data_IF_312153149289
#
_entry.id   IF_312153149289
#
_cell.length_a   1.000
_cell.length_b   1.000
_cell.length_c   1.000
_cell.angle_alpha   90.00
_cell.angle_beta   90.00
_cell.angle_gamma   90.00
#
_symmetry.space_group_name_H-M   'P 1'
#
loop_
_entity.id
_entity.type
_entity.pdbx_description
1 polymer ?
#
# COMPACT_ATOMS: atom_id res chain seq x y z
N UNK A 1 45.64 -15.56 54.82
CA UNK A 1 45.72 -16.02 53.62
C UNK A 1 44.13 -16.65 53.28
N UNK A 2 43.57 -15.68 52.74
CA UNK A 2 42.16 -15.62 51.69
C UNK A 2 42.70 -15.20 50.81
N UNK A 3 42.62 -15.55 49.24
CA UNK A 3 42.71 -14.88 48.34
C UNK A 3 40.87 -14.67 47.99
N UNK A 4 41.07 -12.96 47.34
CA UNK A 4 39.54 -12.56 46.63
C UNK A 4 39.97 -12.17 44.86
N UNK A 5 38.53 -14.10 44.54
CA UNK A 5 38.95 -13.99 43.04
C UNK A 5 38.30 -12.42 41.82
N UNK A 6 39.74 -11.89 41.40
CA UNK A 6 39.40 -10.94 40.46
C UNK A 6 38.14 -10.94 39.62
N UNK A 7 37.44 -10.26 39.75
CA UNK A 7 36.06 -9.94 38.36
C UNK A 7 36.52 -9.42 37.17
N UNK A 8 37.00 -10.64 36.44
CA UNK A 8 37.58 -9.93 34.75
C UNK A 8 36.13 -9.30 34.30
N UNK A 9 36.33 -7.97 34.41
CA UNK A 9 35.32 -7.34 33.48
C UNK A 9 34.98 -7.45 31.66
N UNK A 10 34.15 -8.47 31.49
CA UNK A 10 34.03 -8.70 30.13
C UNK A 10 33.55 -7.05 29.36
N UNK A 11 34.97 -6.88 28.74
CA UNK A 11 34.52 -5.99 27.79
C UNK A 11 33.29 -6.40 26.94
N UNK A 12 32.03 -5.89 27.07
CA UNK A 12 30.86 -6.33 25.89
C UNK A 12 32.09 -5.37 24.75
N UNK A 13 32.17 -6.36 24.15
CA UNK A 13 32.62 -5.99 22.72
C UNK A 13 31.35 -5.32 22.30
N UNK A 14 30.68 -4.23 22.00
CA UNK A 14 29.92 -3.43 21.03
C UNK A 14 30.09 -3.84 19.78
N UNK A 15 28.99 -5.13 19.29
CA UNK A 15 28.84 -5.43 17.91
C UNK A 15 27.76 -4.66 17.26
N UNK A 16 29.17 -3.31 16.58
CA UNK A 16 28.39 -2.82 15.72
C UNK A 16 27.06 -3.79 14.40
N UNK A 17 26.67 -3.86 15.16
CA UNK A 17 25.29 -4.06 14.13
C UNK A 17 24.92 -3.53 12.61
N UNK A 18 26.00 -3.66 11.88
CA UNK A 18 25.60 -3.19 10.61
C UNK A 18 24.19 -3.52 10.05
N UNK A 19 23.09 -2.46 10.25
CA UNK A 19 21.81 -3.09 9.64
C UNK A 19 21.74 -4.08 8.96
N UNK A 20 21.24 -5.21 8.80
CA UNK A 20 21.25 -6.20 8.03
C UNK A 20 20.10 -5.68 6.87
N UNK A 21 20.14 -4.56 6.31
CA UNK A 21 19.07 -3.83 5.17
C UNK A 21 19.59 -4.81 3.86
N UNK A 22 18.59 -5.08 3.47
CA UNK A 22 18.68 -5.71 1.90
C UNK A 22 18.87 -4.90 0.95
N UNK A 23 20.19 -4.92 0.29
CA UNK A 23 20.05 -4.06 -1.09
C UNK A 23 19.49 -4.17 -2.29
N UNK A 24 19.21 -3.02 -3.23
CA UNK A 24 18.05 -3.06 -4.26
C UNK A 24 18.86 -3.07 -5.75
N UNK A 25 18.73 -4.13 -6.41
CA UNK A 25 19.46 -4.68 -7.73
C UNK A 25 18.61 -3.99 -8.54
N UNK A 26 17.43 -2.74 -8.68
CA UNK A 26 16.89 -2.44 -9.43
C UNK A 26 17.67 -1.57 -10.24
N UNK A 27 17.63 -1.59 -11.41
CA UNK A 27 17.96 -0.73 -12.84
C UNK A 27 17.73 0.90 -12.45
N UNK A 28 18.53 1.47 -12.57
CA UNK A 28 18.35 2.91 -12.07
C UNK A 28 19.46 3.92 -11.65
N UNK A 29 19.13 5.49 -11.77
CA UNK A 29 20.50 5.51 -11.60
C UNK A 29 19.67 5.83 -9.60
N UNK A 30 20.81 5.98 -8.76
CA UNK A 30 20.65 5.57 -6.79
C UNK A 30 20.94 6.89 -6.55
N UNK A 31 19.82 7.79 -6.12
CA UNK A 31 19.77 8.65 -5.34
C UNK A 31 18.82 9.26 -4.25
N UNK A 32 19.15 9.90 -2.84
CA UNK A 32 18.61 9.63 -2.15
C UNK A 32 17.95 11.17 -2.15
N UNK A 33 16.85 10.98 -2.34
CA UNK A 33 15.37 11.97 -2.36
C UNK A 33 14.27 11.86 -1.31
N UNK A 34 13.50 13.16 -1.36
CA UNK A 34 12.52 12.75 -0.96
C UNK A 34 11.43 14.39 -1.16
N UNK A 35 9.91 13.86 -2.06
CA UNK A 35 9.11 14.89 -2.52
C UNK A 35 7.78 14.37 -1.26
N UNK A 36 7.47 15.50 -0.94
CA UNK A 36 6.26 15.42 -0.31
C UNK A 36 5.00 16.22 -1.48
N UNK A 37 4.00 15.91 -1.25
CA UNK A 37 2.77 16.70 -2.47
C UNK A 37 1.66 16.19 -0.76
N UNK A 38 1.17 17.68 -0.47
CA UNK A 38 0.33 17.99 0.26
C UNK A 38 -0.93 18.78 -0.85
N UNK A 39 -2.14 18.28 -0.12
CA UNK A 39 -3.45 19.05 -0.54
C UNK A 39 -3.59 18.30 -2.01
N UNK A 40 -3.09 17.34 -2.41
CA UNK A 40 -3.52 16.48 -3.79
C UNK A 40 -5.11 16.00 -3.59
N UNK A 41 -5.75 16.99 -4.59
CA UNK A 41 -7.34 16.92 -4.61
C UNK A 41 -7.66 15.98 -4.81
N UNK A 42 -8.79 15.35 -3.61
CA UNK A 42 -9.67 13.95 -3.70
C UNK A 42 -11.13 14.75 -4.37
N UNK A 43 -11.70 13.43 -4.83
CA UNK A 43 -13.08 14.54 -4.84
C UNK A 43 -13.76 14.68 -3.30
N UNK A 44 -14.45 16.63 -3.56
CA UNK A 44 -15.32 16.96 -2.58
C UNK A 44 -13.96 17.73 -1.92
N UNK A 45 -14.02 17.88 -0.64
CA UNK A 45 -13.13 18.51 0.38
C UNK A 45 -12.18 17.70 0.89
N UNK A 46 -11.74 16.42 0.39
CA UNK A 46 -10.66 15.82 0.77
C UNK A 46 -9.53 15.94 0.44
N UNK A 47 -8.20 15.77 1.05
CA UNK A 47 -7.03 16.56 0.57
C UNK A 47 -6.10 14.21 0.76
N UNK A 48 -5.20 14.16 -0.11
CA UNK A 48 -3.84 13.32 -0.16
C UNK A 48 -2.79 13.89 0.40
N UNK A 49 -1.98 13.14 1.21
CA UNK A 49 -0.65 13.32 1.78
C UNK A 49 0.39 12.34 0.92
N UNK A 50 0.95 12.49 0.10
CA UNK A 50 1.93 11.61 -0.66
C UNK A 50 2.80 12.17 -0.34
N UNK A 51 3.77 11.08 0.02
CA UNK A 51 5.45 11.33 0.36
C UNK A 51 6.31 10.08 -0.40
N UNK A 52 6.70 10.74 -1.51
CA UNK A 52 7.62 10.08 -2.37
C UNK A 52 9.36 10.40 -1.62
N UNK A 53 9.68 8.70 -1.78
CA UNK A 53 11.02 8.79 -1.21
C UNK A 53 12.05 7.61 -1.80
N UNK A 54 12.97 7.71 -1.91
CA UNK A 54 13.85 6.56 -1.74
C UNK A 54 15.24 6.43 -0.48
N UNK A 55 15.03 7.22 0.19
CA UNK A 55 15.31 6.95 1.21
C UNK A 55 14.97 5.62 2.18
N UNK A 56 15.47 5.41 2.85
CA UNK A 56 14.92 3.76 3.51
C UNK A 56 14.34 4.58 5.27
N UNK A 57 15.53 5.46 5.81
CA UNK A 57 14.89 6.16 7.26
C UNK A 57 13.37 6.82 6.97
N UNK A 58 12.87 7.59 5.68
CA UNK A 58 12.27 8.36 5.40
C UNK A 58 11.20 7.50 5.32
N UNK A 59 11.15 6.57 4.52
CA UNK A 59 10.29 5.13 4.34
C UNK A 59 9.54 4.70 5.61
N UNK A 60 10.78 4.35 6.51
CA UNK A 60 10.34 3.83 7.55
C UNK A 60 9.38 4.91 9.06
N UNK A 61 9.71 6.23 8.77
CA UNK A 61 8.88 7.29 9.23
C UNK A 61 7.30 7.48 8.78
N UNK A 62 7.27 6.99 7.43
CA UNK A 62 5.70 6.80 6.90
C UNK A 62 5.29 5.60 7.21
N UNK A 63 5.82 5.10 7.15
CA UNK A 63 5.25 3.45 7.27
C UNK A 63 4.57 3.24 8.98
N UNK A 64 5.77 3.95 9.66
CA UNK A 64 5.43 4.56 11.23
C UNK A 64 4.35 5.14 11.13
N UNK A 65 3.84 6.22 10.40
CA UNK A 65 2.65 6.69 10.45
C UNK A 65 1.54 5.95 9.72
N UNK A 66 1.73 5.15 8.60
CA UNK A 66 0.22 4.26 8.39
C UNK A 66 0.10 2.79 9.29
N UNK A 67 1.17 3.10 10.26
CA UNK A 67 0.85 1.44 11.07
C UNK A 67 0.16 2.05 12.39
N UNK A 68 0.66 3.66 13.07
CA UNK A 68 -0.52 4.27 13.96
C UNK A 68 -1.95 4.44 13.60
N UNK A 69 -2.37 5.04 12.09
CA UNK A 69 -3.76 4.78 11.29
C UNK A 69 -4.59 3.64 11.23
N UNK A 70 -3.94 2.25 11.13
CA UNK A 70 -4.21 1.32 11.04
C UNK A 70 -4.35 0.51 12.79
N UNK A 71 -4.12 1.33 13.36
CA UNK A 71 -4.06 0.92 15.24
C UNK A 71 -5.81 0.94 15.94
N UNK A 72 -5.96 0.13 16.16
CA UNK A 72 -7.50 -0.23 16.66
C UNK A 72 -8.71 -0.57 15.92
N UNK A 73 -8.03 -1.08 14.37
CA UNK A 73 -9.04 -0.98 13.45
C UNK A 73 -9.00 -2.49 13.28
N UNK A 74 -10.50 -2.88 13.52
CA UNK A 74 -10.95 -4.61 13.25
C UNK A 74 -10.30 -5.16 11.53
N UNK A 75 -10.33 -4.77 10.43
CA UNK A 75 -9.80 -4.80 9.83
C UNK A 75 -8.47 -3.53 9.41
N UNK A 76 -7.43 -4.12 8.86
CA UNK A 76 -6.49 -3.55 8.56
C UNK A 76 -5.80 -3.32 7.07
N UNK A 77 -6.70 -2.61 6.05
CA UNK A 77 -6.56 -2.69 4.76
C UNK A 77 -5.38 -1.67 4.27
N UNK A 78 -4.57 -1.97 3.94
CA UNK A 78 -3.30 -1.46 3.15
C UNK A 78 -3.56 -1.44 1.52
N UNK A 79 -4.06 -0.35 0.74
CA UNK A 79 -3.80 0.18 -0.40
C UNK A 79 -2.41 -0.22 -1.14
N UNK A 80 -2.17 -1.34 -2.22
CA UNK A 80 -1.05 -1.60 -2.91
C UNK A 80 -0.96 -0.95 -4.07
N UNK A 81 -0.02 -0.41 -4.64
CA UNK A 81 -0.09 -0.50 -6.28
C UNK A 81 1.92 -0.71 -6.73
N UNK A 82 2.14 -1.07 -7.80
CA UNK A 82 3.31 -1.09 -8.39
C UNK A 82 3.39 -0.86 -10.00
N UNK A 83 4.68 0.33 -10.01
CA UNK A 83 5.01 0.20 -11.43
C UNK A 83 6.34 -0.15 -11.66
N UNK A 84 6.33 -0.32 -13.15
CA UNK A 84 7.77 -1.00 -13.42
C UNK A 84 8.74 -0.73 -13.76
N UNK A 85 9.60 -0.76 -13.95
CA UNK A 85 11.01 0.05 -15.42
C UNK A 85 10.48 -0.36 -17.05
N UNK A 86 11.63 0.45 -17.57
CA UNK A 86 11.06 -0.06 -19.07
C UNK A 86 10.52 -1.40 -19.74
N UNK A 87 9.40 -1.43 -20.67
CA UNK A 87 9.48 -2.73 -21.12
C UNK A 87 10.48 -3.26 -22.07
N UNK A 88 11.07 -1.90 -22.62
CA UNK A 88 12.01 -1.94 -23.79
C UNK A 88 13.28 -2.55 -23.08
N UNK A 89 13.59 -2.91 -21.80
CA UNK A 89 14.65 -3.62 -20.66
C UNK A 89 14.52 -4.39 -20.04
N UNK A 90 14.48 -5.99 -20.75
CA UNK A 90 14.03 -6.88 -19.95
C UNK A 90 15.17 -7.50 -18.70
N UNK A 91 14.74 -7.84 -17.63
CA UNK A 91 13.69 -8.53 -16.98
C UNK A 91 12.91 -7.15 -16.86
N UNK A 92 11.93 -6.72 -16.72
CA UNK A 92 11.22 -5.33 -16.09
C UNK A 92 10.90 -5.40 -15.06
N UNK A 93 10.81 -4.89 -13.87
CA UNK A 93 10.99 -4.55 -12.66
C UNK A 93 10.64 -4.04 -11.61
N UNK A 94 9.81 -4.45 -10.83
CA UNK A 94 9.13 -2.76 -9.31
C UNK A 94 10.37 -1.86 -9.54
N UNK A 95 9.61 -1.06 -10.62
CA UNK A 95 10.60 0.67 -10.17
C UNK A 95 10.08 1.18 -8.84
N UNK A 96 8.30 1.55 -8.59
CA UNK A 96 8.00 1.64 -7.62
C UNK A 96 7.06 0.94 -6.67
N UNK A 97 7.20 0.93 -5.49
CA UNK A 97 6.48 0.32 -4.53
C UNK A 97 5.35 1.59 -3.77
N UNK A 98 3.53 1.57 -4.09
CA UNK A 98 2.91 2.67 -3.40
C UNK A 98 2.12 1.53 -2.24
N UNK A 99 2.01 1.97 -1.50
CA UNK A 99 0.99 1.51 0.13
C UNK A 99 0.42 2.65 0.78
N UNK A 100 -0.89 2.80 0.60
CA UNK A 100 -1.81 3.98 1.05
C UNK A 100 -3.10 3.36 2.00
N UNK A 101 -3.38 4.39 2.78
CA UNK A 101 -4.06 4.28 3.74
C UNK A 101 -4.95 5.30 5.03
N UNK A 102 -5.85 5.69 4.62
CA UNK A 102 -6.71 6.95 4.23
C UNK A 102 -5.82 7.86 3.49
N UNK A 103 -5.80 8.99 4.23
CA UNK A 103 -5.18 9.88 3.38
C UNK A 103 -3.65 10.49 3.43
N UNK A 104 -2.76 9.02 3.45
CA UNK A 104 -1.26 9.20 3.73
C UNK A 104 -1.07 7.99 2.68
N UNK A 105 -0.05 8.07 1.84
CA UNK A 105 0.19 7.20 0.89
C UNK A 105 1.83 7.38 0.98
N UNK A 106 2.34 6.35 1.01
CA UNK A 106 3.86 6.15 0.70
C UNK A 106 4.18 5.91 -0.67
N UNK A 107 5.15 6.84 -1.36
CA UNK A 107 5.67 6.33 -2.95
C UNK A 107 6.96 6.04 -2.85
N UNK A 108 7.39 4.49 -2.60
CA UNK A 108 8.73 4.55 -2.39
C UNK A 108 9.61 3.72 -3.85
N UNK A 109 10.52 4.71 -4.03
CA UNK A 109 10.97 5.04 -5.38
C UNK A 109 12.26 3.64 -5.00
N UNK A 110 12.06 2.58 -5.44
CA UNK A 110 13.00 1.31 -5.82
C UNK A 110 13.89 1.80 -6.69
N UNK A 111 13.52 1.83 -7.68
CA UNK A 111 14.82 2.13 -8.87
C UNK A 111 16.13 3.50 -8.44
N UNK A 112 15.56 3.97 -7.64
CA UNK A 112 16.42 4.94 -7.20
C UNK A 112 16.74 4.87 -5.87
N UNK A 113 16.54 3.87 -5.22
CA UNK A 113 16.82 3.64 -3.79
C UNK A 113 17.85 2.13 -3.75
N UNK A 114 18.72 2.65 -2.54
CA UNK A 114 19.85 1.50 -2.19
C UNK A 114 19.47 0.47 -1.49
N UNK A 115 18.33 0.53 -0.66
CA UNK A 115 18.22 0.01 0.08
C UNK A 115 16.63 -0.48 0.37
N UNK A 116 16.52 -1.89 0.84
CA UNK A 116 14.59 -1.92 1.56
C UNK A 116 14.53 -1.01 2.70
N UNK A 117 13.66 -0.40 2.90
CA UNK A 117 13.63 0.11 4.40
C UNK A 117 12.94 -0.95 5.02
N UNK A 118 13.38 -1.13 6.63
CA UNK A 118 13.05 -2.36 6.95
C UNK A 118 12.03 -2.63 7.90
N UNK A 119 11.32 -1.15 8.40
CA UNK A 119 9.30 -1.56 8.80
C UNK A 119 8.96 -1.63 7.76
N UNK A 120 9.38 -1.33 6.75
CA UNK A 120 8.47 -1.55 5.11
C UNK A 120 8.50 -3.09 5.12
N UNK A 121 9.73 -3.75 5.12
CA UNK A 121 9.72 -4.99 5.22
C UNK A 121 9.28 -5.61 6.12
N UNK A 122 9.31 -5.55 6.83
CA UNK A 122 8.24 -6.10 8.13
C UNK A 122 6.89 -5.89 8.07
N UNK A 123 6.63 -5.21 7.36
CA UNK A 123 5.22 -4.64 7.11
C UNK A 123 4.41 -5.47 6.07
N UNK A 124 5.49 -5.52 4.85
CA UNK A 124 4.76 -6.69 3.79
C UNK A 124 5.07 -7.99 3.76
N UNK A 125 5.96 -8.28 4.82
CA UNK A 125 5.83 -9.71 5.19
C UNK A 125 5.15 -10.41 6.39
N UNK A 126 4.50 -9.39 7.37
CA UNK A 126 3.59 -10.01 7.89
C UNK A 126 2.62 -10.83 8.14
N UNK A 127 2.65 -11.99 9.18
CA UNK A 127 1.81 -12.79 8.82
C UNK A 127 0.35 -12.74 8.70
N UNK A 128 -0.09 -12.06 9.63
CA UNK A 128 -1.15 -11.77 10.35
C UNK A 128 -2.36 -10.44 10.24
N UNK A 129 -1.49 -9.37 10.39
CA UNK A 129 -2.29 -8.30 10.62
C UNK A 129 -2.72 -7.09 9.37
N UNK A 130 -2.34 -8.02 8.71
CA UNK A 130 -2.82 -6.79 7.14
C UNK A 130 -3.33 -7.32 6.01
N UNK A 131 -4.05 -6.50 5.17
CA UNK A 131 -4.53 -6.84 4.04
C UNK A 131 -4.04 -6.12 3.20
N UNK A 132 -3.51 -6.59 2.08
CA UNK A 132 -3.04 -5.85 0.80
C UNK A 132 -3.89 -5.85 -0.21
N UNK A 133 -4.65 -4.42 -0.55
CA UNK A 133 -5.74 -4.51 -1.62
C UNK A 133 -5.29 -4.07 -3.07
N UNK A 134 -5.00 -4.66 -4.05
CA UNK A 134 -4.47 -4.31 -5.28
C UNK A 134 -5.61 -4.64 -6.49
N UNK A 135 -5.31 -4.48 -8.15
CA UNK A 135 -5.79 -4.29 -8.60
C UNK A 135 -4.46 -5.53 -9.40
N UNK A 136 -5.21 -6.42 -10.20
CA UNK A 136 -4.49 -7.49 -10.85
C UNK A 136 -2.90 -8.01 -10.28
N UNK A 137 -2.89 -8.54 -9.87
CA UNK A 137 -1.94 -8.44 -8.32
C UNK A 137 -0.66 -9.63 -8.90
N UNK A 138 -1.20 -10.66 -9.83
CA UNK A 138 -0.03 -11.83 -10.13
C UNK A 138 1.04 -10.96 -10.83
N UNK A 139 0.73 -9.92 -11.63
CA UNK A 139 1.99 -9.32 -12.46
C UNK A 139 2.92 -8.72 -11.31
N UNK A 140 2.07 -7.76 -10.25
CA UNK A 140 3.24 -7.08 -9.18
C UNK A 140 3.39 -7.52 -7.92
N UNK A 141 3.01 -9.00 -8.00
CA UNK A 141 3.89 -9.84 -7.17
C UNK A 141 5.11 -10.55 -7.83
N UNK A 142 5.12 -10.56 -9.10
CA UNK A 142 6.36 -11.41 -9.80
C UNK A 142 7.39 -9.97 -10.19
N UNK A 143 6.81 -9.09 -10.20
CA UNK A 143 8.09 -7.97 -10.22
C UNK A 143 8.52 -7.17 -9.38
N UNK A 144 7.36 -7.65 -7.89
CA UNK A 144 8.32 -7.44 -6.78
C UNK A 144 9.43 -8.05 -6.22
N UNK A 145 8.99 -9.53 -6.52
CA UNK A 145 9.86 -10.57 -6.15
C UNK A 145 10.98 -10.51 -7.08
N UNK A 146 10.94 -10.56 -8.38
CA UNK A 146 12.23 -10.39 -9.38
C UNK A 146 13.17 -8.66 -8.57
N UNK A 147 12.81 -7.75 -7.58
CA UNK A 147 13.49 -6.67 -7.58
C UNK A 147 13.91 -7.02 -6.01
N UNK A 148 13.42 -8.53 -5.76
CA UNK A 148 14.27 -8.58 -4.00
C UNK A 148 13.14 -8.35 -2.99
N UNK A 149 11.72 -8.39 -3.21
CA UNK A 149 10.71 -7.96 -2.22
C UNK A 149 9.34 -8.87 -2.31
N UNK A 150 8.77 -9.39 -1.59
CA UNK A 150 7.97 -10.12 -1.26
C UNK A 150 6.92 -9.90 -0.26
N UNK A 151 5.97 -9.81 -1.11
CA UNK A 151 4.72 -9.37 0.09
C UNK A 151 3.88 -10.52 0.18
N UNK A 152 3.61 -10.67 1.66
CA UNK A 152 3.14 -12.11 1.84
C UNK A 152 1.65 -12.62 0.89
N UNK A 153 2.01 -13.67 -0.44
CA UNK A 153 1.20 -13.88 -0.92
C UNK A 153 -0.31 -14.44 -0.19
N UNK A 154 -1.11 -14.81 0.89
CA UNK A 154 -1.98 -14.90 1.64
C UNK A 154 -2.47 -13.87 1.72
N UNK A 155 -1.88 -12.78 1.96
CA UNK A 155 -2.41 -11.32 2.53
C UNK A 155 -3.01 -10.67 1.37
N UNK A 156 -3.22 -10.84 0.32
CA UNK A 156 -3.50 -9.98 -0.99
C UNK A 156 -5.30 -10.06 -1.15
N UNK A 157 -5.50 -9.09 -1.64
CA UNK A 157 -7.00 -9.26 -2.24
C UNK A 157 -7.24 -8.70 -3.49
N UNK A 158 -7.00 -9.43 -4.40
CA UNK A 158 -7.45 -8.80 -6.14
C UNK A 158 -8.92 -7.99 -6.41
N UNK A 159 -9.09 -6.97 -6.06
CA UNK A 159 -10.51 -6.06 -6.30
C UNK A 159 -11.00 -6.49 -7.39
N UNK A 160 -10.68 -6.76 -8.39
CA UNK A 160 -10.91 -7.25 -9.73
C UNK A 160 -11.38 -8.71 -9.37
N UNK A 161 -11.06 -9.14 -8.96
CA UNK A 161 -11.46 -10.82 -8.70
C UNK A 161 -12.51 -10.71 -7.45
N UNK A 162 -12.77 -9.62 -6.65
CA UNK A 162 -13.49 -10.13 -5.65
C UNK A 162 -15.15 -9.26 -5.82
N UNK A 163 -14.95 -8.08 -6.95
CA UNK A 163 -15.86 -7.39 -7.06
C UNK A 163 -16.51 -6.79 -8.79
N UNK A 164 -17.56 -6.35 -8.87
CA UNK A 164 -18.06 -6.58 -10.02
C UNK A 164 -18.82 -5.09 -9.96
N UNK A 165 -18.87 -4.42 -10.81
CA UNK A 165 -19.42 -3.16 -11.40
C UNK A 165 -20.69 -3.47 -12.12
N UNK A 166 -22.06 -3.79 -11.57
CA UNK A 166 -23.32 -3.43 -12.42
C UNK A 166 -23.66 -3.19 -13.64
N UNK A 167 -23.84 -4.03 -14.69
CA UNK A 167 -24.37 -3.33 -16.09
C UNK A 167 -23.07 -2.65 -16.39
N UNK A 168 -21.97 -2.73 -16.27
CA UNK A 168 -21.26 -2.73 -17.24
C UNK A 168 -20.80 -3.77 -18.56
N UNK A 169 -21.33 -4.78 -18.51
CA UNK A 169 -21.22 -6.30 -19.48
C UNK A 169 -19.78 -6.02 -19.09
N UNK A 170 -18.70 -5.73 -18.72
CA UNK A 170 -17.61 -6.17 -18.41
C UNK A 170 -17.27 -7.64 -17.99
N UNK A 171 -16.71 -8.66 -18.36
CA UNK A 171 -15.70 -9.73 -17.52
C UNK A 171 -14.98 -9.42 -16.24
N UNK A 172 -14.15 -8.14 -16.55
CA UNK A 172 -13.43 -7.77 -15.55
C UNK A 172 -13.12 -6.07 -15.75
N UNK A 173 -13.77 -5.46 -14.40
CA UNK A 173 -13.36 -4.19 -14.50
C UNK A 173 -12.30 -3.16 -13.96
N UNK A 174 -11.82 -2.62 -14.05
CA UNK A 174 -10.48 -1.29 -13.75
C UNK A 174 -11.03 -0.55 -12.96
N UNK A 175 -9.45 -0.69 -12.06
CA UNK A 175 -9.75 0.42 -10.99
C UNK A 175 -10.74 1.55 -10.83
N UNK A 176 -10.20 2.12 -12.43
CA UNK A 176 -11.13 3.41 -12.13
C UNK A 176 -12.93 2.79 -12.36
N UNK A 177 -13.11 2.04 -13.36
CA UNK A 177 -14.23 1.61 -12.92
C UNK A 177 -15.29 1.28 -11.47
N UNK A 178 -13.96 0.36 -10.46
CA UNK A 178 -15.03 0.09 -9.85
C UNK A 178 -14.79 1.25 -8.49
N UNK A 179 -13.53 2.82 -8.73
CA UNK A 179 -13.71 3.40 -8.00
C UNK A 179 -14.63 4.40 -8.32
N UNK A 180 -15.12 4.70 -9.33
CA UNK A 180 -15.79 5.70 -10.30
C UNK A 180 -17.36 4.86 -9.69
N UNK A 181 -17.69 3.85 -9.22
CA UNK A 181 -18.87 3.15 -8.94
C UNK A 181 -19.07 3.23 -7.48
N UNK A 182 -17.78 2.80 -6.87
CA UNK A 182 -18.07 2.41 -5.18
C UNK A 182 -17.45 3.99 -4.45
N UNK A 183 -16.65 4.97 -4.67
CA UNK A 183 -16.42 6.21 -4.25
C UNK A 183 -16.80 7.20 -4.55
N UNK A 184 -16.92 7.50 -6.13
CA UNK A 184 -17.27 8.48 -6.58
C UNK A 184 -16.73 9.16 -8.58
N UNK A 185 -17.48 9.15 -9.22
CA UNK A 185 -17.59 9.29 -10.45
C UNK A 185 -16.34 10.36 -11.04
N UNK A 186 -15.83 11.10 -9.89
CA UNK A 186 -14.17 11.95 -9.94
C UNK A 186 -13.14 10.69 -10.75
N UNK A 187 -13.36 9.34 -10.14
CA UNK A 187 -12.20 9.02 -10.13
C UNK A 187 -11.96 8.11 -11.90
N UNK A 188 -13.15 8.98 -12.53
CA UNK A 188 -13.22 8.03 -14.06
C UNK A 188 -12.35 9.13 -14.59
N UNK A 189 -11.55 10.08 -14.45
CA UNK A 189 -10.49 10.55 -15.04
C UNK A 189 -8.94 10.64 -14.60
N UNK A 190 -9.19 9.77 -13.57
CA UNK A 190 -8.20 9.97 -12.00
C UNK A 190 -6.96 9.32 -13.33
N UNK A 191 -6.77 8.46 -14.69
CA UNK A 191 -5.82 7.97 -15.22
C UNK A 191 -5.43 9.10 -16.49
N UNK A 192 -5.92 10.45 -17.16
CA UNK A 192 -5.82 11.21 -17.47
C UNK A 192 -4.79 12.40 -17.37
N UNK A 193 -4.44 11.79 -16.38
CA UNK A 193 -2.72 12.74 -15.76
C UNK A 193 -1.81 12.10 -16.42
N UNK A 194 -1.70 10.75 -16.63
CA UNK A 194 -0.58 10.27 -17.43
C UNK A 194 -1.42 9.29 -18.52
N UNK A 195 -0.94 10.12 -19.70
CA UNK A 195 -1.17 9.44 -20.88
C UNK A 195 -0.45 9.29 -22.19
N UNK A 196 1.04 9.33 -21.62
CA UNK A 196 2.08 9.34 -23.13
C UNK A 196 2.66 8.30 -22.63
N UNK A 197 2.95 7.68 -23.73
CA UNK A 197 4.27 6.45 -23.81
C UNK A 197 5.28 6.39 -22.79
N UNK A 198 5.91 7.55 -23.34
CA UNK A 198 6.99 8.67 -22.86
C UNK A 198 6.87 8.91 -20.82
N UNK A 199 5.94 9.75 -20.71
CA UNK A 199 5.28 9.07 -18.90
C UNK A 199 5.73 7.58 -18.45
N UNK A 200 5.32 6.66 -18.66
CA UNK A 200 5.38 5.11 -18.47
C UNK A 200 7.43 4.75 -18.76
N UNK A 201 7.99 5.45 -18.91
CA UNK A 201 9.11 5.19 -19.14
C UNK A 201 10.38 5.88 -17.99
N UNK A 202 9.58 7.02 -17.35
CA UNK A 202 9.85 7.65 -16.09
C UNK A 202 9.45 6.91 -14.73
N UNK A 203 9.27 6.13 -15.12
CA UNK A 203 9.21 5.25 -13.23
C UNK A 203 10.66 4.61 -13.30
N UNK A 204 11.17 4.49 -13.73
CA UNK A 204 12.79 3.52 -13.90
C UNK A 204 14.08 5.02 -13.99
N UNK A 205 13.68 6.37 -14.08
CA UNK A 205 14.54 7.80 -14.44
C UNK A 205 15.32 7.94 -12.47
N UNK A 206 15.68 8.86 -12.19
CA UNK A 206 16.23 9.55 -11.35
C UNK A 206 14.96 10.34 -10.72
N UNK A 207 14.68 10.86 -9.40
CA UNK A 207 13.42 11.70 -8.97
C UNK A 207 12.49 12.01 -10.12
N UNK A 208 11.20 10.76 -9.42
CA UNK A 208 10.06 10.95 -9.98
C UNK A 208 9.18 12.77 -10.18
N UNK A 209 9.07 12.97 -11.50
CA UNK A 209 8.49 14.43 -11.35
C UNK A 209 6.39 14.59 -10.99
N UNK A 210 6.30 15.26 -9.94
CA UNK A 210 4.90 15.27 -9.47
C UNK A 210 3.79 14.38 -9.96
N UNK A 211 3.54 14.84 -11.48
CA UNK A 211 2.30 14.03 -11.89
C UNK A 211 2.53 12.74 -11.48
N UNK A 212 3.75 11.95 -11.72
CA UNK A 212 3.87 10.49 -11.53
C UNK A 212 3.77 10.00 -9.85
N UNK A 213 4.23 10.94 -9.16
CA UNK A 213 4.10 11.12 -8.07
C UNK A 213 2.42 10.74 -7.59
N UNK A 214 1.84 12.10 -8.00
CA UNK A 214 0.34 12.22 -7.78
C UNK A 214 -0.54 11.18 -8.46
N UNK A 215 -0.27 10.25 -9.42
CA UNK A 215 -0.69 9.38 -10.00
C UNK A 215 -0.51 8.18 -9.10
N UNK A 216 0.95 7.92 -8.59
CA UNK A 216 1.36 6.69 -8.21
C UNK A 216 0.15 6.89 -6.50
N UNK A 217 0.19 7.72 -6.05
CA UNK A 217 -0.43 7.71 -5.10
C UNK A 217 -1.96 7.87 -4.74
N UNK A 218 -2.48 8.59 -6.27
CA UNK A 218 -4.12 8.16 -6.34
C UNK A 218 -4.60 6.89 -6.53
N UNK A 219 -3.84 6.16 -7.41
CA UNK A 219 -3.64 5.01 -7.56
C UNK A 219 -4.03 3.49 -6.65
N UNK A 220 -3.16 4.14 -5.78
CA UNK A 220 -2.93 3.26 -4.15
C UNK A 220 -4.08 3.44 -3.39
N UNK A 221 -4.48 5.01 -3.49
CA UNK A 221 -5.73 5.52 -2.35
C UNK A 221 -6.67 5.04 -2.88
N UNK A 222 -6.96 4.98 -4.40
CA UNK A 222 -8.55 4.20 -4.85
C UNK A 222 -8.33 2.84 -5.13
N UNK A 223 -7.54 2.25 -4.43
CA UNK A 223 -7.46 0.60 -4.38
C UNK A 223 -7.40 0.50 -3.04
N UNK A 224 -7.36 1.25 -1.75
CA UNK A 224 -7.62 1.23 -0.94
C UNK A 224 -8.68 1.30 -0.12
N UNK A 225 -9.14 2.79 -0.55
CA UNK A 225 -10.54 3.13 -0.71
C UNK A 225 -11.71 2.58 -1.22
N UNK A 226 -11.69 1.83 -2.20
CA UNK A 226 -12.65 0.76 -2.95
C UNK A 226 -12.15 -0.11 -2.26
N UNK A 227 -11.52 -0.97 -2.23
CA UNK A 227 -11.69 -1.70 -0.89
C UNK A 227 -12.36 -2.03 0.29
N UNK A 228 -11.56 -0.93 1.23
CA UNK A 228 -12.45 -0.57 2.34
C UNK A 228 -14.07 0.07 2.15
N UNK A 229 -14.30 0.58 1.73
CA UNK A 229 -15.82 0.77 1.55
C UNK A 229 -16.73 -0.59 1.06
N UNK A 230 -16.39 -1.64 0.24
CA UNK A 230 -16.76 -3.08 -0.25
C UNK A 230 -16.57 -4.00 0.88
N UNK A 231 -15.50 -3.98 1.40
CA UNK A 231 -15.37 -4.71 2.92
C UNK A 231 -16.98 -4.31 3.98
N UNK A 232 -16.59 -2.89 4.21
CA UNK A 232 -17.90 -2.65 4.98
C UNK A 232 -18.91 -2.74 4.96
N UNK A 233 -19.42 -2.93 3.31
CA UNK A 233 -20.46 -2.78 2.74
C UNK A 233 -20.56 -4.30 3.11
N UNK A 234 -19.99 -5.12 2.80
CA UNK A 234 -20.19 -6.83 2.67
C UNK A 234 -20.64 -7.07 4.21
N UNK A 235 -19.77 -6.95 4.77
CA UNK A 235 -19.72 -7.11 6.58
C UNK A 235 -21.22 -6.95 6.97
N UNK A 236 -21.40 -5.64 6.87
CA UNK A 236 -22.56 -5.39 6.87
C UNK A 236 -23.98 -5.82 6.55
N UNK A 237 -23.71 -6.25 5.35
CA UNK A 237 -24.88 -7.22 4.96
C UNK A 237 -24.78 -8.34 5.06
N UNK A 238 -23.94 -9.28 5.35
CA UNK A 238 -23.93 -10.30 6.27
C UNK A 238 -24.06 -10.37 7.78
N UNK A 239 -24.45 -9.10 8.16
CA UNK A 239 -24.87 -9.65 10.00
C UNK A 239 -26.40 -8.87 9.42
N UNK A 240 -26.84 -7.87 8.58
CA UNK A 240 -28.09 -7.91 8.43
C UNK A 240 -29.37 -9.67 8.09
N UNK A 241 -28.17 -10.20 7.18
CA UNK A 241 -28.58 -11.96 6.84
C UNK A 241 -28.53 -12.23 8.14
N UNK A 242 -27.30 -12.54 8.87
CA UNK A 242 -27.66 -13.53 10.15
C UNK A 242 -28.36 -13.18 11.20
N UNK A 243 -29.25 -11.55 10.99
CA UNK A 243 -29.42 -11.52 12.24
C UNK A 243 -31.18 -12.05 11.98
N UNK A 244 -31.46 -11.56 10.51
CA UNK A 244 -32.89 -12.52 10.33
C UNK A 244 -32.89 -13.74 9.79
N UNK A 245 -31.76 -14.90 9.43
CA UNK A 245 -31.77 -15.66 9.56
C UNK A 245 -32.38 -16.52 11.17
N UNK A 246 -31.66 -15.50 11.92
CA UNK A 246 -31.60 -15.80 13.19
C UNK A 246 -33.08 -15.65 14.37
N UNK A 247 -34.05 -15.44 13.36
CA UNK A 247 -35.13 -14.59 13.93
C UNK A 247 -35.34 -13.50 14.71
N UNK A 248 -33.95 -12.93 14.40
CA UNK A 248 -34.23 -11.34 16.64
C UNK A 248 -35.79 -10.39 15.63
N UNK A 249 -36.08 -10.77 14.82
CA UNK A 249 -37.41 -9.76 14.45
C UNK A 249 -38.58 -10.40 15.02
N UNK A 250 -39.40 -11.48 15.96
CA UNK A 250 -39.64 -11.72 16.39
C UNK A 250 -40.47 -11.44 18.01
N UNK A 251 -39.54 -10.15 18.40
CA UNK A 251 -39.56 -9.46 19.61
C UNK A 251 -39.97 -8.16 18.73
N UNK A 252 -41.17 -7.94 18.90
CA UNK A 252 -41.94 -6.39 18.60
C UNK A 252 -41.31 -5.44 18.72
N UNK A 253 -40.55 -4.73 17.94
CA UNK A 253 -39.60 -3.46 18.55
C UNK A 253 -40.88 -2.59 19.25
N UNK A 254 -40.23 -2.69 21.08
CA UNK A 254 -40.87 -2.10 21.84
C UNK A 254 -39.90 -0.22 21.99
N UNK A 255 -40.55 0.66 21.14
CA UNK A 255 -40.12 2.10 21.52
C UNK A 255 -40.65 2.51 22.66
N UNK A 256 -39.25 2.38 23.53
CA UNK A 256 -39.92 3.25 25.11
C UNK A 256 -40.82 3.36 25.48
N UNK A 257 -41.80 2.37 26.40
CA UNK A 257 -42.27 2.52 27.14
C UNK A 257 -41.75 3.71 28.02
N UNK A 258 -42.34 5.06 28.36
CA UNK A 258 -41.95 6.32 28.83
C UNK A 258 -42.10 6.10 30.49
#
# INVERSE_FOLDING_TARGET
MAEEPSAKRHHAETSDKRSNLVDINVPGEKRDYTRTLKGVELHGKETLEIVCTSKPDKADEVISRIWRKLGGRIHRIIGVGVHYTNEDEPPQMAAVLQLCVDELCLVYHIAAATKWPKRLTDMLQHDKLFTFASFSIESDKEKLKLSGMEINPNKFIDIQRKWRVPYTGKEYDSLTDVAASIIHPFYKGMKNKINTQEDYKLWGTSELPDNLIEYAGVDAYAAYKSWFMIDYITDGSEFAKEREANNFYDHPYCPFTG
#
